data_IF_746045007214
#
_entry.id   IF_746045007214
#
_cell.length_a   1.000
_cell.length_b   1.000
_cell.length_c   1.000
_cell.angle_alpha   90.00
_cell.angle_beta   90.00
_cell.angle_gamma   90.00
#
_symmetry.space_group_name_H-M   'P 1'
#
loop_
_entity.id
_entity.type
_entity.pdbx_description
1 polymer ?
#
# COMPACT_ATOMS: atom_id res chain seq x y z
N UNK A 1 -20.35 6.40 1.60
CA UNK A 1 -20.36 7.66 0.83
C UNK A 1 -18.88 6.68 -0.37
N UNK A 2 -18.76 6.79 -1.75
CA UNK A 2 -17.71 5.90 -2.41
C UNK A 2 -16.49 7.23 -2.41
N UNK A 3 -15.39 5.89 -1.74
CA UNK A 3 -13.94 6.11 -1.16
C UNK A 3 -13.69 7.11 -3.05
N UNK A 4 -13.11 8.08 -3.23
CA UNK A 4 -12.33 8.60 -3.77
C UNK A 4 -10.74 7.61 -4.20
N UNK A 5 -11.49 7.05 -5.44
CA UNK A 5 -9.61 6.31 -5.32
C UNK A 5 -8.68 7.07 -6.56
N UNK A 6 -7.62 7.61 -6.36
CA UNK A 6 -6.79 8.17 -7.34
C UNK A 6 -5.52 7.77 -7.72
N UNK A 7 -5.53 6.84 -9.09
CA UNK A 7 -4.25 5.99 -9.53
C UNK A 7 -2.65 6.86 -9.49
N UNK A 8 -2.39 6.30 -8.74
CA UNK A 8 -0.52 6.60 -8.85
C UNK A 8 0.12 5.93 -9.38
N UNK A 9 1.03 6.40 -10.18
CA UNK A 9 2.02 5.72 -11.05
C UNK A 9 3.33 5.84 -10.54
N UNK A 10 4.44 4.38 -9.95
CA UNK A 10 5.37 4.69 -9.86
C UNK A 10 6.68 3.70 -10.52
N UNK A 11 7.72 3.85 -10.40
CA UNK A 11 8.72 3.24 -11.08
C UNK A 11 9.59 2.09 -10.03
N UNK A 12 9.54 0.75 -10.39
CA UNK A 12 10.09 0.28 -9.18
C UNK A 12 11.32 -0.71 -9.86
N UNK A 13 12.54 -1.23 -9.40
CA UNK A 13 13.33 -2.12 -9.85
C UNK A 13 12.42 -3.48 -10.23
N UNK A 14 13.09 -4.04 -10.63
CA UNK A 14 12.43 -5.63 -11.59
C UNK A 14 12.43 -6.60 -10.46
N UNK A 15 13.48 -6.61 -10.13
CA UNK A 15 13.42 -7.89 -8.88
C UNK A 15 13.15 -7.55 -7.62
N UNK A 16 12.72 -6.18 -7.29
CA UNK A 16 11.78 -6.02 -6.50
C UNK A 16 10.43 -6.37 -7.01
N UNK A 17 9.97 -5.34 -8.31
CA UNK A 17 8.38 -6.17 -8.33
C UNK A 17 8.22 -7.71 -8.40
N UNK A 18 9.19 -8.33 -8.87
CA UNK A 18 9.04 -9.94 -9.09
C UNK A 18 8.77 -10.25 -7.38
N UNK A 19 9.54 -9.67 -6.75
CA UNK A 19 9.63 -10.59 -5.20
C UNK A 19 8.70 -9.86 -4.33
N UNK A 20 7.86 -8.60 -4.50
CA UNK A 20 6.61 -8.22 -4.00
C UNK A 20 5.27 -9.22 -4.74
N UNK A 21 5.45 -9.34 -5.80
CA UNK A 21 4.51 -10.25 -6.65
C UNK A 21 4.14 -11.62 -6.10
N UNK A 22 5.65 -12.29 -5.81
CA UNK A 22 5.39 -13.79 -5.05
C UNK A 22 4.98 -13.45 -3.74
N UNK A 23 5.41 -12.15 -3.01
CA UNK A 23 5.29 -12.53 -1.55
C UNK A 23 3.77 -11.94 -1.64
N UNK A 24 3.06 -11.27 -2.51
CA UNK A 24 1.71 -11.34 -2.40
C UNK A 24 0.57 -12.24 -2.77
N UNK A 25 1.30 -12.95 -3.46
CA UNK A 25 0.30 -14.10 -3.95
C UNK A 25 0.74 -15.50 -3.00
N UNK A 26 1.84 -15.13 -2.05
CA UNK A 26 1.96 -16.42 -0.98
C UNK A 26 1.39 -15.93 0.42
N UNK A 27 0.98 -14.68 0.52
CA UNK A 27 0.13 -13.49 1.68
C UNK A 27 -1.32 -13.96 1.46
N UNK A 28 -1.77 -14.57 0.34
CA UNK A 28 -3.21 -14.40 -0.38
C UNK A 28 -3.88 -12.85 -0.26
N UNK A 29 -2.49 -12.27 -0.64
CA UNK A 29 -3.06 -10.21 -0.77
C UNK A 29 -2.97 -9.85 -2.16
N UNK A 30 -4.04 -8.69 -2.41
CA UNK A 30 -3.80 -8.14 -3.55
C UNK A 30 -2.56 -7.05 -3.08
N UNK A 31 -1.69 -6.92 -4.91
CA UNK A 31 -1.00 -5.58 -4.14
C UNK A 31 -1.32 -4.41 -4.28
N UNK A 32 -2.62 -4.38 -4.13
CA UNK A 32 -3.31 -2.67 -3.84
C UNK A 32 -2.99 -3.01 -2.50
N UNK A 33 -3.81 -3.96 -1.43
CA UNK A 33 -3.77 -3.79 -0.38
C UNK A 33 -2.66 -3.64 0.31
N UNK A 34 -1.59 -4.39 -0.05
CA UNK A 34 0.12 -4.10 0.40
C UNK A 34 0.37 -3.07 0.06
N UNK A 35 0.13 -2.64 -0.87
CA UNK A 35 0.57 -1.26 -0.98
C UNK A 35 -0.31 -0.03 -0.06
N UNK A 36 -1.17 -0.16 0.26
CA UNK A 36 -1.95 0.70 0.71
C UNK A 36 -1.28 0.57 2.46
N UNK A 37 -1.41 -0.82 2.80
CA UNK A 37 -0.92 -0.53 4.51
C UNK A 37 0.79 -0.26 4.37
N UNK A 38 1.50 -0.85 3.31
CA UNK A 38 3.08 -0.14 3.15
C UNK A 38 3.16 1.55 2.88
N UNK A 39 2.01 2.26 2.54
CA UNK A 39 2.14 3.64 2.62
C UNK A 39 1.36 4.05 3.59
N UNK A 40 0.61 3.49 4.14
CA UNK A 40 0.38 3.68 5.63
C UNK A 40 1.35 3.85 6.25
N UNK A 41 1.91 2.82 6.81
CA UNK A 41 3.06 2.50 7.36
C UNK A 41 4.14 3.19 7.49
N UNK A 42 4.32 3.86 6.42
CA UNK A 42 5.16 4.56 5.90
C UNK A 42 4.77 5.83 6.43
N UNK A 43 3.72 6.61 6.07
CA UNK A 43 3.55 7.80 6.49
C UNK A 43 3.82 7.67 8.00
N UNK A 44 3.19 6.96 8.54
CA UNK A 44 3.18 6.93 10.26
C UNK A 44 4.20 6.63 10.89
N UNK A 45 5.03 6.36 10.39
CA UNK A 45 7.22 6.30 10.95
C UNK A 45 7.21 7.52 10.68
N UNK A 46 6.47 8.26 9.20
CA UNK A 46 6.82 9.79 9.33
C UNK A 46 6.42 10.68 10.34
N UNK A 47 5.12 10.49 10.54
CA UNK A 47 4.69 11.32 12.05
C UNK A 47 3.45 11.94 10.76
N UNK A 48 3.73 11.52 9.60
CA UNK A 48 1.95 12.45 8.78
C UNK A 48 0.61 11.86 9.45
N UNK A 49 -0.25 11.95 9.59
CA UNK A 49 -1.79 11.80 9.43
C UNK A 49 -1.89 10.63 8.67
N UNK A 50 -2.49 9.69 9.08
CA UNK A 50 -3.59 9.15 8.19
C UNK A 50 -4.76 8.85 8.31
N UNK A 51 -5.63 10.18 7.67
CA UNK A 51 -6.79 9.90 8.15
C UNK A 51 -7.92 8.87 8.28
N UNK A 52 -7.24 7.35 8.34
CA UNK A 52 -7.87 6.55 8.53
C UNK A 52 -7.65 6.13 9.97
N UNK A 53 -7.71 6.67 11.19
CA UNK A 53 -7.49 6.98 12.55
C UNK A 53 -9.27 6.09 12.41
N UNK A 54 -9.37 4.84 12.72
CA UNK A 54 -10.76 4.47 12.70
C UNK A 54 -11.40 4.42 13.91
N UNK A 55 -11.68 5.51 14.44
CA UNK A 55 -12.54 5.92 15.56
C UNK A 55 -13.75 6.68 15.07
N UNK A 56 -14.72 5.58 14.99
CA UNK A 56 -15.99 5.51 15.20
C UNK A 56 -16.76 4.26 15.31
#
# INVERSE_FOLDING_TARGET
>A
MAKEIREIRGRVPKDLKIAFEVACVRMELTQAVALEEAIKDWLIKKGFPTSDDGKQ
#
